data_IF_589350308364
#
_entry.id   IF_589350308364
#
_cell.length_a   1.000
_cell.length_b   1.000
_cell.length_c   1.000
_cell.angle_alpha   90.00
_cell.angle_beta   90.00
_cell.angle_gamma   90.00
#
_symmetry.space_group_name_H-M   'P 1'
#
loop_
_entity.id
_entity.type
_entity.pdbx_description
1 polymer ?
#
# COMPACT_ATOMS: atom_id res chain seq x y z
N UNK A 1 9.56 -21.57 -0.25
CA UNK A 1 8.58 -21.10 -0.76
C UNK A 1 8.55 -19.78 -1.24
N UNK A 2 8.78 -18.43 -0.40
CA UNK A 2 9.36 -17.50 -0.84
C UNK A 2 10.38 -17.05 -2.18
N UNK A 3 11.01 -17.72 -2.32
CA UNK A 3 12.22 -17.49 -2.84
C UNK A 3 11.62 -18.16 -5.05
N UNK A 4 10.74 -18.77 -4.71
CA UNK A 4 10.14 -19.55 -5.97
C UNK A 4 9.03 -18.43 -6.19
N UNK A 5 8.64 -17.81 -5.44
CA UNK A 5 7.50 -16.70 -5.59
C UNK A 5 8.31 -15.28 -6.38
N UNK A 6 8.93 -14.95 -5.32
CA UNK A 6 10.07 -14.14 -6.05
C UNK A 6 10.76 -14.29 -7.01
N UNK A 7 10.88 -15.60 -7.88
CA UNK A 7 11.97 -15.88 -8.90
C UNK A 7 10.58 -15.71 -10.21
N UNK A 8 9.38 -16.12 -9.80
CA UNK A 8 8.40 -16.15 -10.92
C UNK A 8 7.66 -14.76 -11.31
N UNK A 9 7.72 -13.72 -9.67
CA UNK A 9 7.28 -12.57 -9.93
C UNK A 9 8.57 -11.63 -10.28
N UNK A 10 9.70 -12.12 -10.65
CA UNK A 10 10.87 -10.70 -10.69
C UNK A 10 10.37 -9.91 -11.77
N UNK A 11 9.87 -10.45 -12.85
CA UNK A 11 9.25 -9.51 -13.94
C UNK A 11 8.57 -8.57 -13.50
N UNK A 12 7.46 -8.66 -13.02
CA UNK A 12 6.65 -7.96 -12.51
C UNK A 12 6.92 -7.01 -11.18
N UNK A 13 7.45 -7.38 -10.33
CA UNK A 13 8.46 -6.57 -9.51
C UNK A 13 9.39 -5.40 -10.51
N UNK A 14 10.42 -5.54 -11.49
CA UNK A 14 11.01 -4.91 -12.12
C UNK A 14 10.31 -4.29 -12.75
N UNK A 15 9.06 -4.34 -13.73
CA UNK A 15 8.39 -3.21 -14.40
C UNK A 15 7.46 -2.39 -13.08
N UNK A 16 6.93 -2.94 -12.07
CA UNK A 16 6.59 -2.49 -10.98
C UNK A 16 7.26 -0.87 -10.67
N UNK A 17 8.68 -1.39 -10.11
CA UNK A 17 9.92 -0.72 -9.67
C UNK A 17 10.03 0.68 -11.35
N UNK A 18 10.57 0.00 -12.12
CA UNK A 18 10.23 0.93 -13.40
C UNK A 18 9.14 2.08 -13.48
N UNK A 19 7.84 1.47 -13.33
CA UNK A 19 7.16 2.73 -13.58
C UNK A 19 7.33 3.39 -12.51
N UNK A 20 7.09 3.34 -11.51
CA UNK A 20 7.35 3.64 -10.07
C UNK A 20 8.49 4.75 -10.33
N UNK A 21 9.18 4.46 -10.59
CA UNK A 21 11.38 5.61 -10.52
C UNK A 21 10.81 6.37 -11.82
N UNK A 22 10.00 5.85 -13.40
CA UNK A 22 10.00 6.72 -14.25
C UNK A 22 8.90 7.67 -14.02
N UNK A 23 7.61 7.48 -13.09
CA UNK A 23 6.87 8.74 -12.51
C UNK A 23 7.44 9.63 -11.69
N UNK A 24 8.08 8.73 -10.91
CA UNK A 24 9.00 9.75 -9.62
C UNK A 24 10.00 11.11 -10.44
N UNK A 25 10.77 10.34 -11.41
CA UNK A 25 11.43 11.39 -12.12
C UNK A 25 10.52 12.73 -12.51
N UNK A 26 9.56 11.72 -13.34
CA UNK A 26 8.56 13.02 -14.52
C UNK A 26 7.91 13.85 -13.17
N UNK A 27 7.53 13.25 -11.73
CA UNK A 27 6.90 13.89 -11.43
C UNK A 27 7.74 14.98 -10.42
N UNK A 28 9.07 14.87 -10.15
CA UNK A 28 10.28 15.25 -9.32
C UNK A 28 10.77 16.72 -10.77
N UNK A 29 10.56 16.55 -11.37
CA UNK A 29 11.24 17.63 -12.72
C UNK A 29 10.34 18.36 -12.96
N UNK A 30 9.37 18.17 -13.14
CA UNK A 30 7.68 19.11 -13.76
C UNK A 30 6.64 19.13 -13.03
N UNK A 31 6.45 18.41 -11.94
CA UNK A 31 5.48 18.99 -11.01
C UNK A 31 5.88 19.43 -9.57
N UNK A 32 6.20 18.21 -8.75
CA UNK A 32 7.10 18.83 -6.79
C UNK A 32 8.53 18.84 -6.89
N UNK A 33 9.29 19.94 -6.34
CA UNK A 33 10.29 19.42 -5.91
C UNK A 33 10.78 18.31 -5.18
N UNK A 34 11.90 18.03 -5.40
CA UNK A 34 12.30 16.75 -4.52
C UNK A 34 12.27 16.76 -3.13
N UNK A 35 11.85 18.22 -2.73
CA UNK A 35 12.32 18.74 -1.48
C UNK A 35 11.05 18.85 -0.84
N UNK A 36 10.15 19.01 -1.25
CA UNK A 36 8.68 19.24 -1.16
C UNK A 36 7.83 17.77 -0.74
N UNK A 37 6.76 17.77 -0.07
CA UNK A 37 5.54 16.48 -0.05
C UNK A 37 5.59 16.17 -1.46
N UNK A 38 5.74 14.98 -1.82
CA UNK A 38 5.68 14.06 -2.78
C UNK A 38 4.30 13.54 -3.04
N UNK A 39 3.16 14.44 -2.84
CA UNK A 39 1.82 14.20 -3.06
C UNK A 39 1.29 13.30 -4.06
N UNK A 40 1.83 13.55 -5.21
CA UNK A 40 1.38 12.63 -6.68
C UNK A 40 2.48 11.41 -6.25
N UNK A 41 3.11 11.60 -6.53
CA UNK A 41 4.08 10.23 -5.83
C UNK A 41 2.89 9.41 -5.13
N UNK A 42 3.22 9.68 -3.79
CA UNK A 42 2.62 8.88 -2.86
C UNK A 42 0.75 8.51 -3.24
N UNK A 43 0.45 9.46 -4.05
CA UNK A 43 -1.24 8.54 -4.85
C UNK A 43 -0.62 8.05 -6.20
N UNK A 44 0.02 8.35 -6.89
CA UNK A 44 0.05 6.99 -7.80
C UNK A 44 0.56 5.76 -7.49
N UNK A 45 1.57 5.77 -6.37
CA UNK A 45 1.88 4.60 -5.43
C UNK A 45 0.70 4.21 -5.08
N UNK A 46 -0.15 4.36 -4.63
CA UNK A 46 -1.30 4.20 -3.83
C UNK A 46 -2.59 3.74 -4.78
N UNK A 47 -2.66 4.34 -5.96
CA UNK A 47 -3.80 3.80 -6.63
C UNK A 47 -3.05 2.22 -7.45
N UNK A 48 -1.99 2.17 -7.65
CA UNK A 48 -1.17 1.23 -7.96
C UNK A 48 -1.38 -0.35 -6.71
N UNK A 49 -1.22 0.39 -6.03
CA UNK A 49 -1.04 -1.12 -4.77
C UNK A 49 -3.10 -0.82 -4.19
N UNK A 50 -3.48 -0.57 -4.67
CA UNK A 50 -4.81 -0.50 -4.63
C UNK A 50 -5.29 -1.79 -5.76
N UNK A 51 -4.99 -1.10 -7.08
CA UNK A 51 -5.09 -1.89 -7.95
C UNK A 51 -4.44 -3.39 -7.95
N UNK A 52 -3.25 -3.33 -7.76
CA UNK A 52 -2.44 -4.48 -7.51
C UNK A 52 -3.30 -5.70 -6.03
N UNK A 53 -3.72 -5.05 -4.97
CA UNK A 53 -4.68 -5.73 -4.34
C UNK A 53 -6.22 -6.01 -4.67
N UNK A 54 -7.01 -5.34 -5.56
CA UNK A 54 -7.96 -5.62 -5.84
C UNK A 54 -7.67 -7.37 -6.62
N UNK A 55 -6.64 -6.96 -7.99
CA UNK A 55 -6.38 -8.25 -8.89
C UNK A 55 -5.83 -9.17 -8.03
N UNK A 56 -5.37 -9.33 -6.72
CA UNK A 56 -5.33 -10.02 -5.87
C UNK A 56 -6.25 -11.14 -5.58
N UNK A 57 -7.15 -9.95 -4.75
CA UNK A 57 -8.90 -10.57 -4.19
C UNK A 57 -9.68 -11.26 -5.20
N UNK A 58 -9.69 -11.17 -6.24
CA UNK A 58 -10.54 -11.20 -7.61
C UNK A 58 -9.58 -12.68 -8.19
N UNK A 59 -8.07 -12.87 -7.97
CA UNK A 59 -7.88 -13.85 -8.45
C UNK A 59 -8.15 -14.95 -7.56
N UNK A 60 -7.67 -14.52 -5.87
CA UNK A 60 -8.42 -15.39 -4.36
C UNK A 60 -9.63 -15.69 -4.74
N UNK A 61 -10.48 -15.26 -5.04
CA UNK A 61 -11.97 -15.99 -5.20
C UNK A 61 -12.08 -16.65 -6.47
N UNK A 62 -11.35 -17.00 -7.14
CA UNK A 62 -11.55 -17.83 -8.48
C UNK A 62 -10.81 -18.69 -8.64
N UNK A 63 -9.38 -18.48 -8.04
CA UNK A 63 -8.18 -19.54 -8.12
C UNK A 63 -8.30 -20.46 -7.25
N UNK A 64 -9.20 -20.05 -5.56
CA UNK A 64 -8.42 -20.54 -4.12
C UNK A 64 -9.23 -21.54 -4.02
N UNK A 65 -8.77 -23.18 -3.45
CA UNK A 65 -10.44 -23.72 -3.03
C UNK A 65 -10.11 -23.16 -1.49
N UNK A 66 -10.02 -22.40 -1.04
CA UNK A 66 -9.78 -22.38 0.43
C UNK A 66 -10.99 -21.97 1.43
N UNK A 67 -10.90 -23.24 2.15
CA UNK A 67 -11.71 -23.95 3.37
C UNK A 67 -11.60 -22.87 4.49
N UNK A 68 -10.49 -21.99 4.42
CA UNK A 68 -10.71 -21.00 5.77
C UNK A 68 -9.57 -19.81 5.31
N UNK A 69 -10.28 -18.78 4.60
CA UNK A 69 -9.61 -17.82 3.96
C UNK A 69 -8.92 -17.05 5.21
N UNK A 70 -9.64 -17.01 6.77
CA UNK A 70 -8.49 -16.40 7.90
C UNK A 70 -7.46 -17.12 8.52
N UNK A 71 -6.88 -18.20 7.58
CA UNK A 71 -5.61 -18.90 7.65
C UNK A 71 -4.52 -18.99 6.91
N UNK A 72 -5.18 -18.05 5.52
CA UNK A 72 -4.40 -17.92 4.42
C UNK A 72 -3.50 -16.42 4.82
N UNK A 73 -2.21 -16.17 4.88
CA UNK A 73 -1.44 -15.51 5.14
C UNK A 73 -1.36 -14.16 4.27
N UNK A 74 -1.31 -14.83 3.21
CA UNK A 74 -1.62 -13.22 2.00
C UNK A 74 -2.51 -12.82 1.82
N UNK A 75 -3.66 -13.42 2.01
CA UNK A 75 -5.23 -12.68 2.52
C UNK A 75 -4.69 -11.27 3.45
N UNK A 76 -3.97 -12.10 5.13
CA UNK A 76 -4.01 -11.43 5.46
C UNK A 76 -3.19 -9.75 5.36
N UNK A 77 -2.01 -10.00 4.29
CA UNK A 77 -0.95 -8.86 3.65
C UNK A 77 -1.72 -8.23 3.33
N UNK A 78 -2.72 -8.51 1.93
CA UNK A 78 -3.43 -7.54 0.75
C UNK A 78 -4.60 -7.05 1.98
N UNK A 79 -5.38 -6.95 2.93
CA UNK A 79 -6.38 -7.09 4.04
C UNK A 79 -5.60 -5.45 4.65
N UNK A 80 -4.15 -5.60 4.75
CA UNK A 80 -3.30 -4.47 5.50
C UNK A 80 -3.05 -3.35 4.29
N UNK A 81 -2.58 -4.14 3.06
CA UNK A 81 -2.54 -3.06 1.95
C UNK A 81 -4.01 -2.21 1.59
N UNK A 82 -4.83 -2.91 1.50
CA UNK A 82 -5.99 -2.06 0.88
C UNK A 82 -6.57 -1.43 1.91
N UNK A 83 -6.51 -2.16 3.12
CA UNK A 83 -7.30 -1.12 4.40
C UNK A 83 -6.37 -0.20 4.76
N UNK A 84 -4.87 0.05 4.61
CA UNK A 84 -4.19 1.08 4.83
C UNK A 84 -4.12 2.35 4.29
N UNK A 85 -3.92 2.06 2.41
CA UNK A 85 -4.01 2.41 1.37
C UNK A 85 -5.49 3.21 1.04
N UNK A 86 -6.34 2.52 1.64
CA UNK A 86 -7.81 2.72 1.32
C UNK A 86 -8.34 3.65 1.91
N UNK A 87 -8.06 3.64 3.31
CA UNK A 87 -8.29 4.65 4.35
C UNK A 87 -7.52 5.95 4.11
N UNK A 88 -6.57 5.76 3.87
CA UNK A 88 -5.51 7.29 3.90
C UNK A 88 -5.16 7.82 2.25
N UNK A 89 -6.24 7.26 1.72
CA UNK A 89 -6.15 7.60 -0.62
C UNK A 89 -6.67 9.35 -0.05
N UNK A 90 -7.56 9.55 0.73
CA UNK A 90 -7.65 11.25 0.68
C UNK A 90 -6.32 11.93 1.20
N UNK A 91 -5.82 11.09 1.92
CA UNK A 91 -4.65 11.92 2.62
C UNK A 91 -3.79 11.96 1.85
N UNK A 92 -2.99 11.36 1.07
CA UNK A 92 -2.23 11.01 0.46
C UNK A 92 -2.33 12.31 -0.87
N UNK A 93 -3.80 11.96 -1.20
CA UNK A 93 -4.37 13.21 -2.45
C UNK A 93 -4.06 15.03 -2.32
N UNK A 94 -4.23 14.72 -0.98
CA UNK A 94 -4.55 15.98 -0.52
C UNK A 94 -3.79 16.33 0.73
N UNK A 95 -2.14 15.98 0.62
CA UNK A 95 -1.23 16.07 1.47
C UNK A 95 -0.52 17.39 1.16
N UNK A 96 -0.33 17.91 0.09
CA UNK A 96 0.19 19.47 -0.08
C UNK A 96 -0.70 20.51 0.15
N UNK A 97 -1.78 19.91 0.14
CA UNK A 97 -2.87 21.09 0.44
C UNK A 97 -3.11 20.61 2.43
N UNK A 98 -3.35 20.03 3.11
CA UNK A 98 -2.97 19.66 4.49
C UNK A 98 -1.93 20.38 4.72
N UNK A 99 -0.90 20.49 4.35
CA UNK A 99 0.19 20.96 4.97
C UNK A 99 0.39 22.50 4.60
N UNK A 100 -0.32 22.71 3.65
CA UNK A 100 0.16 24.13 3.59
C UNK A 100 -1.14 24.73 3.66
N UNK A 101 -2.23 24.66 3.82
CA UNK A 101 -3.62 25.37 4.23
C UNK A 101 -4.33 25.07 5.37
N UNK A 102 -3.97 24.10 6.45
CA UNK A 102 -4.76 23.60 7.42
C UNK A 102 -3.99 24.49 8.58
N UNK A 103 -4.16 24.88 9.96
CA UNK A 103 -3.82 25.10 11.02
C UNK A 103 -3.39 23.86 11.46
N UNK A 104 -1.96 24.12 12.47
CA UNK A 104 -1.35 22.77 13.39
C UNK A 104 -2.24 21.73 14.24
N UNK A 105 -3.35 22.15 14.78
CA UNK A 105 -4.14 21.49 15.45
C UNK A 105 -5.15 20.63 14.87
N UNK A 106 -5.48 21.41 13.26
CA UNK A 106 -6.11 20.45 12.00
C UNK A 106 -5.10 18.85 11.99
N UNK A 107 -4.19 19.80 11.30
CA UNK A 107 -3.04 18.92 10.99
C UNK A 107 -2.55 17.57 11.98
N UNK A 108 -2.60 17.80 13.27
CA UNK A 108 -2.66 17.13 14.31
C UNK A 108 -3.56 15.85 14.24
N UNK A 109 -5.03 15.80 14.00
CA UNK A 109 -6.14 15.36 14.02
C UNK A 109 -5.82 14.23 12.97
N UNK A 110 -5.59 14.93 11.68
CA UNK A 110 -5.29 14.13 10.34
C UNK A 110 -4.07 13.44 10.63
N UNK A 111 -3.07 13.45 11.32
CA UNK A 111 -1.69 12.90 11.55
C UNK A 111 -2.58 11.46 12.78
N UNK A 112 -3.08 12.14 13.56
CA UNK A 112 -3.92 10.78 14.88
C UNK A 112 -4.25 9.59 13.95
N UNK A 113 -5.43 10.18 12.76
CA UNK A 113 -5.93 9.68 12.01
C UNK A 113 -5.25 8.81 11.05
N UNK A 114 -3.92 9.33 10.39
CA UNK A 114 -3.52 8.45 9.85
C UNK A 114 -2.69 7.45 10.51
N UNK A 115 -2.10 7.76 11.84
CA UNK A 115 -1.35 6.87 12.53
C UNK A 115 -1.89 5.62 13.48
N UNK A 116 -3.53 5.84 13.40
CA UNK A 116 -4.36 4.70 14.24
C UNK A 116 -4.42 3.86 12.74
N UNK A 117 -4.53 4.26 11.58
CA UNK A 117 -4.81 3.33 10.28
C UNK A 117 -3.33 2.35 9.88
N UNK A 118 -2.37 3.17 10.56
CA UNK A 118 -0.92 2.46 10.95
C UNK A 118 -0.76 1.48 11.63
N UNK A 119 -1.26 1.37 12.93
CA UNK A 119 -1.65 1.13 13.80
C UNK A 119 -2.40 -0.17 13.48
N UNK A 120 -3.39 -0.21 12.97
CA UNK A 120 -4.13 -1.42 12.18
C UNK A 120 -3.43 -1.88 11.30
N UNK A 121 -2.84 -1.73 10.30
CA UNK A 121 -2.14 -2.22 9.23
C UNK A 121 -1.07 -3.21 10.16
N UNK A 122 -0.25 -2.47 11.10
CA UNK A 122 0.90 -3.36 11.67
C UNK A 122 0.00 -4.84 12.28
N UNK A 123 -1.07 -4.50 12.74
CA UNK A 123 -1.76 -5.77 13.41
C UNK A 123 -2.55 -6.68 12.80
N UNK A 124 -2.36 -6.17 11.31
CA UNK A 124 -2.89 -6.96 10.52
C UNK A 124 -1.68 -7.64 9.47
N UNK A 125 -0.74 -6.94 9.27
CA UNK A 125 0.63 -7.76 8.65
C UNK A 125 1.28 -8.83 9.72
N UNK A 126 0.89 -8.48 11.51
CA UNK A 126 1.45 -9.24 12.18
C UNK A 126 0.65 -10.37 12.00
N UNK A 127 -0.53 -10.26 11.75
CA UNK A 127 -1.52 -11.87 11.94
C UNK A 127 -1.13 -12.39 10.66
N UNK A 128 -0.82 -11.83 9.81
CA UNK A 128 -0.61 -12.41 8.38
C UNK A 128 0.62 -13.14 8.12
N UNK A 129 2.08 -12.68 9.04
CA UNK A 129 3.58 -13.44 9.12
C UNK A 129 2.87 -14.65 10.22
N UNK A 130 2.33 -14.10 11.40
CA UNK A 130 2.19 -15.10 12.05
C UNK A 130 1.32 -16.52 11.52
N UNK A 131 0.46 -16.24 10.90
CA UNK A 131 -0.02 -17.81 9.68
C UNK A 131 1.06 -18.29 8.77
N UNK A 132 2.08 -17.21 8.21
CA UNK A 132 2.91 -18.13 7.11
C UNK A 132 3.73 -18.52 8.05
N UNK A 133 4.15 -18.21 9.21
CA UNK A 133 5.37 -18.98 9.96
C UNK A 133 4.65 -20.53 10.38
N UNK A 134 3.13 -20.66 10.39
CA UNK A 134 2.33 -21.75 10.49
C UNK A 134 2.16 -22.64 9.35
N UNK A 135 2.65 -22.19 8.33
CA UNK A 135 2.15 -23.16 7.13
C UNK A 135 4.05 -24.22 6.76
N UNK A 136 4.60 -23.90 8.15
CA UNK A 136 5.60 -25.01 7.88
C UNK A 136 5.64 -26.18 8.81
#
# INVERSE_FOLDING_TARGET
>A
MYSYLLRSSRTLIYTFMGVVLCFFVWDSLAQQNITGVQSYMITFCTVLLLGYATVYYEHLLHTSPVTVLLKYPLFWINSAVTYYYGLNFFIFIFSTYIFENLKDHEIVVVWIFHNTNNIIKNVLLAVGIYYAGKEE
#
